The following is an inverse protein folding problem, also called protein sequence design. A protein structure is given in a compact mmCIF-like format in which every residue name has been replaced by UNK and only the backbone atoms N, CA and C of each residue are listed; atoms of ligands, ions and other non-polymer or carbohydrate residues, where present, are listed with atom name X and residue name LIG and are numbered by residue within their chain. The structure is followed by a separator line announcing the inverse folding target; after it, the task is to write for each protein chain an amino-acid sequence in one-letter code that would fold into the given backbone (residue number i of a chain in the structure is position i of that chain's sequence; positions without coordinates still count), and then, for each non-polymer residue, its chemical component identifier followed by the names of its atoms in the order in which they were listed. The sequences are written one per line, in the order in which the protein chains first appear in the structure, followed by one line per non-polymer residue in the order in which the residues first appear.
data_IF_480562233087
#
_entry.id   IF_480562233087
#
_cell.length_a   1.000
_cell.length_b   1.000
_cell.length_c   1.000
_cell.angle_alpha   90.00
_cell.angle_beta   90.00
_cell.angle_gamma   90.00
#
_symmetry.space_group_name_H-M   'P 1'
#
loop_
_entity.id
_entity.type
_entity.pdbx_description
1 polymer ?
#
# COMPACT_ATOMS: atom_id res chain seq x y z
N UNK A 1 -11.39 5.47 -4.13
CA UNK A 1 -10.88 5.55 -5.55
C UNK A 1 -11.14 4.38 -6.85
N UNK A 2 -11.50 3.20 -6.35
CA UNK A 2 -12.63 2.31 -7.03
C UNK A 2 -14.16 3.03 -7.11
N UNK A 3 -14.50 2.74 -8.41
CA UNK A 3 -15.89 3.18 -8.31
C UNK A 3 -17.39 2.23 -8.34
N UNK A 4 -16.86 0.82 -8.34
CA UNK A 4 -17.29 0.00 -7.74
C UNK A 4 -16.72 -1.53 -6.45
N UNK A 5 -17.35 -1.58 -5.40
CA UNK A 5 -16.82 -3.09 -4.85
C UNK A 5 -16.18 -3.88 -5.93
N UNK A 6 -16.76 -4.29 -7.42
CA UNK A 6 -16.45 -5.44 -8.53
C UNK A 6 -14.93 -4.90 -8.76
N UNK A 7 -14.99 -3.84 -8.95
CA UNK A 7 -13.69 -3.42 -9.01
C UNK A 7 -12.87 -3.41 -8.51
N UNK A 8 -13.27 -3.36 -6.93
CA UNK A 8 -11.73 -3.27 -6.32
C UNK A 8 -12.32 -5.56 -6.33
N UNK A 9 -13.09 -5.94 -5.96
CA UNK A 9 -12.96 -7.21 -5.57
C UNK A 9 -11.70 -7.89 -6.60
N UNK A 10 -11.99 -7.66 -8.00
CA UNK A 10 -11.03 -7.66 -9.43
C UNK A 10 -9.60 -7.44 -9.36
N UNK A 11 -9.35 -5.96 -9.21
CA UNK A 11 -8.17 -5.90 -8.53
C UNK A 11 -7.68 -6.28 -7.72
N UNK A 12 -8.16 -6.62 -6.59
CA UNK A 12 -7.74 -7.76 -5.35
C UNK A 12 -7.01 -8.75 -5.72
N UNK A 13 -7.83 -9.55 -6.56
CA UNK A 13 -8.05 -11.04 -7.52
C UNK A 13 -6.49 -10.97 -7.85
N UNK A 14 -6.58 -9.57 -9.17
CA UNK A 14 -5.36 -9.84 -9.98
C UNK A 14 -3.88 -9.26 -8.98
N UNK A 15 -4.22 -8.49 -8.07
CA UNK A 15 -2.73 -8.44 -7.47
C UNK A 15 -2.51 -9.69 -6.55
N UNK A 16 -3.14 -10.26 -6.34
CA UNK A 16 -3.28 -11.64 -4.96
C UNK A 16 -2.62 -12.56 -5.89
N UNK A 17 -3.01 -12.95 -7.02
CA UNK A 17 -2.61 -13.85 -7.94
C UNK A 17 -1.10 -13.73 -8.78
N UNK A 18 -0.95 -12.42 -8.40
CA UNK A 18 0.38 -11.90 -9.12
C UNK A 18 0.00 -12.09 -11.02
N UNK A 19 -0.97 -11.88 -11.32
CA UNK A 19 -1.33 -11.67 -12.67
C UNK A 19 -0.66 -10.88 -13.48
N UNK A 20 0.02 -11.08 -14.39
CA UNK A 20 0.67 -10.77 -15.45
C UNK A 20 0.25 -9.30 -16.01
N UNK A 21 0.57 -8.13 -16.20
CA UNK A 21 -0.09 -6.88 -16.75
C UNK A 21 -0.65 -7.44 -17.99
N UNK A 22 0.08 -8.16 -18.96
CA UNK A 22 0.00 -8.70 -20.60
C UNK A 22 -1.44 -9.86 -20.52
N UNK A 23 -1.40 -10.56 -19.22
CA UNK A 23 -2.35 -11.78 -18.92
C UNK A 23 -3.94 -10.90 -18.65
N UNK A 24 -3.80 -9.80 -18.01
CA UNK A 24 -4.85 -9.01 -17.33
C UNK A 24 -5.16 -8.13 -18.38
N UNK A 25 -4.66 -7.96 -18.75
CA UNK A 25 -4.59 -6.47 -20.56
C UNK A 25 -5.59 -7.62 -21.53
N UNK A 26 -5.31 -9.22 -21.80
CA UNK A 26 -6.29 -9.47 -22.94
C UNK A 26 -7.34 -10.05 -22.24
N UNK A 27 -7.30 -10.18 -20.76
CA UNK A 27 -8.96 -10.34 -20.22
C UNK A 27 -9.33 -8.69 -20.17
N UNK A 28 -9.34 -7.63 -20.18
CA UNK A 28 -9.67 -6.75 -20.11
C UNK A 28 -10.05 -6.15 -21.23
N UNK A 29 -8.82 -6.54 -22.84
CA UNK A 29 -9.59 -6.13 -24.33
C UNK A 29 -10.69 -7.26 -24.19
N UNK A 30 -11.34 -8.10 -23.56
CA UNK A 30 -12.45 -8.49 -24.45
C UNK A 30 -13.79 -7.48 -23.95
N UNK A 31 -14.63 -7.32 -24.88
CA UNK A 31 -15.37 -5.98 -25.01
C UNK A 31 -16.59 -6.59 -23.89
N UNK A 32 -17.22 -7.54 -23.83
CA UNK A 32 -18.20 -8.09 -23.11
C UNK A 32 -18.07 -8.44 -21.61
N UNK A 33 -16.57 -8.64 -21.24
CA UNK A 33 -16.38 -8.50 -19.84
C UNK A 33 -16.39 -7.25 -19.30
N UNK A 34 -15.73 -5.84 -20.06
CA UNK A 34 -15.73 -4.76 -19.62
C UNK A 34 -17.07 -3.99 -19.50
N UNK A 35 -17.85 -4.39 -20.74
CA UNK A 35 -18.95 -3.63 -21.03
C UNK A 35 -20.29 -4.72 -19.53
N UNK A 36 -19.97 -5.48 -19.49
CA UNK A 36 -20.58 -6.12 -18.10
C UNK A 36 -20.53 -5.99 -16.87
N UNK A 37 -19.34 -6.26 -16.56
CA UNK A 37 -18.96 -5.69 -15.26
C UNK A 37 -18.53 -4.57 -14.97
N UNK A 38 -18.88 -3.16 -15.57
CA UNK A 38 -18.98 -1.82 -15.37
C UNK A 38 -17.38 -1.42 -14.73
N UNK A 39 -16.59 -1.95 -15.64
CA UNK A 39 -15.37 -0.99 -14.70
C UNK A 39 -14.64 -0.28 -14.72
N UNK A 40 -14.11 0.36 -13.78
CA UNK A 40 -13.85 1.75 -13.95
C UNK A 40 -12.16 1.86 -14.52
N UNK A 41 -11.67 0.58 -14.77
CA UNK A 41 -10.10 0.65 -15.24
C UNK A 41 -10.14 0.06 -16.49
N UNK A 42 -9.36 -0.28 -17.84
CA UNK A 42 -9.28 -0.41 -18.99
C UNK A 42 -8.07 -1.15 -19.35
N UNK A 43 -7.02 -1.25 -18.38
CA UNK A 43 -5.82 -2.15 -18.56
C UNK A 43 -5.46 -2.09 -17.07
N UNK A 44 -4.28 -2.81 -16.89
CA UNK A 44 -3.47 -3.43 -15.68
C UNK A 44 -2.83 -1.92 -15.14
N UNK A 45 -2.54 -1.26 -16.02
CA UNK A 45 -1.86 0.29 -15.50
C UNK A 45 -2.82 1.50 -14.84
N UNK A 46 -3.85 1.36 -15.35
CA UNK A 46 -5.19 2.09 -14.78
C UNK A 46 -5.57 1.77 -13.62
N UNK A 47 -6.06 0.27 -13.56
CA UNK A 47 -5.93 -0.33 -12.19
C UNK A 47 -4.97 -0.28 -11.15
N UNK A 48 -3.93 0.03 -11.59
CA UNK A 48 -3.19 -0.23 -10.67
C UNK A 48 -2.45 1.29 -9.71
N UNK A 49 -2.89 2.13 -10.94
CA UNK A 49 -3.26 3.89 -10.81
C UNK A 49 -4.32 4.28 -9.66
N UNK A 50 -5.61 3.37 -10.02
CA UNK A 50 -6.35 3.76 -9.04
C UNK A 50 -5.32 2.74 -7.52
N UNK A 51 -5.32 1.72 -7.58
CA UNK A 51 -4.11 1.33 -6.39
C UNK A 51 -3.53 2.61 -5.88
N UNK A 52 -2.94 2.92 -6.36
CA UNK A 52 -1.81 4.32 -6.09
C UNK A 52 -2.44 4.93 -5.47
N UNK A 53 -3.68 5.56 -6.29
CA UNK A 53 -4.16 6.47 -5.69
C UNK A 53 -5.28 6.76 -4.34
N UNK A 54 -5.10 5.15 -3.89
CA UNK A 54 -5.92 4.50 -2.09
C UNK A 54 -4.98 5.62 -1.59
N UNK A 55 -5.19 6.57 -0.48
CA UNK A 55 -4.21 7.63 0.43
C UNK A 55 -3.75 6.36 1.40
N UNK A 56 -2.28 6.62 1.35
CA UNK A 56 -1.70 6.01 2.35
C UNK A 56 -2.55 6.38 3.95
N UNK A 57 -2.87 5.70 4.61
CA UNK A 57 -3.68 5.62 5.62
C UNK A 57 -2.77 6.03 6.75
N UNK A 58 -1.53 5.32 6.97
CA UNK A 58 -0.17 5.38 8.06
C UNK A 58 0.88 7.03 7.38
N UNK A 59 0.36 7.69 6.77
CA UNK A 59 1.19 8.45 6.43
C UNK A 59 2.19 8.36 5.35
N UNK A 60 3.21 8.77 4.67
CA UNK A 60 4.20 9.00 3.84
C UNK A 60 5.39 7.80 4.12
N UNK A 61 6.14 7.23 4.05
CA UNK A 61 7.36 6.14 3.46
C UNK A 61 7.92 7.47 3.73
N UNK A 62 9.51 7.45 4.17
CA UNK A 62 10.58 8.25 4.67
C UNK A 62 11.58 7.35 4.51
N UNK A 63 12.91 7.61 4.10
CA UNK A 63 13.85 7.11 3.66
C UNK A 63 14.82 7.46 4.11
N UNK A 64 15.70 7.57 5.15
CA UNK A 64 16.99 7.76 5.92
C UNK A 64 18.35 6.66 5.30
N UNK A 65 19.07 7.55 5.22
CA UNK A 65 20.85 6.70 4.92
C UNK A 65 21.46 7.04 6.21
N UNK A 66 21.90 5.38 6.98
CA UNK A 66 22.70 5.78 8.37
C UNK A 66 23.93 5.54 7.87
N UNK A 67 25.02 5.72 8.24
CA UNK A 67 26.17 5.41 8.33
C UNK A 67 26.99 5.17 9.48
N UNK A 68 27.48 4.25 9.88
CA UNK A 68 28.68 4.00 11.55
C UNK A 68 29.62 4.48 11.02
N UNK A 69 30.39 4.87 11.81
CA UNK A 69 31.93 5.31 11.68
C UNK A 69 32.56 4.21 12.38
N UNK A 70 32.59 3.24 13.36
CA UNK A 70 33.28 2.58 13.62
C UNK A 70 33.33 1.27 12.36
N UNK A 71 32.51 1.13 11.76
CA UNK A 71 33.09 -0.32 10.21
C UNK A 71 33.15 0.06 9.38
N UNK A 72 34.25 1.35 9.58
CA UNK A 72 35.37 1.74 8.26
C UNK A 72 36.92 1.08 8.48
N UNK A 73 36.48 -0.45 8.62
CA UNK A 73 37.37 -1.26 8.17
C UNK A 73 37.50 -1.90 7.28
N UNK A 74 38.12 -1.27 6.33
CA UNK A 74 38.19 -2.09 4.77
C UNK A 74 37.48 -1.86 3.67
N UNK A 75 37.94 -0.73 3.10
CA UNK A 75 37.77 -0.37 1.57
C UNK A 75 35.96 -0.72 1.09
N UNK A 76 35.08 -0.58 2.26
CA UNK A 76 33.87 0.22 1.62
C UNK A 76 32.96 0.69 2.75
N UNK A 77 32.30 2.09 2.25
CA UNK A 77 31.54 2.90 2.98
C UNK A 77 29.72 2.24 3.42
N UNK A 78 29.83 1.11 3.87
CA UNK A 78 28.29 0.95 4.38
C UNK A 78 27.43 1.58 4.61
N UNK A 79 26.42 2.04 3.97
CA UNK A 79 25.39 2.64 3.92
C UNK A 79 24.31 1.61 4.06
N UNK A 80 23.70 1.84 5.30
CA UNK A 80 21.89 1.29 5.12
C UNK A 80 21.13 2.33 4.91
N UNK A 81 19.95 1.99 4.76
CA UNK A 81 18.82 2.23 4.13
C UNK A 81 17.59 1.90 5.36
N UNK A 82 16.75 3.08 5.99
CA UNK A 82 16.15 2.96 6.91
C UNK A 82 14.83 3.64 6.53
N UNK A 83 13.76 2.33 6.20
CA UNK A 83 12.80 3.42 5.96
C UNK A 83 11.74 2.94 7.13
N UNK A 84 10.99 4.70 7.57
CA UNK A 84 10.47 4.77 8.29
C UNK A 84 9.20 5.22 8.03
N UNK A 85 7.86 5.94 8.78
CA UNK A 85 7.03 6.68 9.03
C UNK A 85 6.87 7.78 9.81
N UNK A 86 5.63 8.75 9.72
CA UNK A 86 5.72 9.52 11.04
C UNK A 86 5.07 8.55 11.94
N UNK A 87 5.36 8.25 13.41
CA UNK A 87 4.65 7.71 14.16
C UNK A 87 3.75 8.27 14.62
N UNK A 88 3.15 9.32 14.67
CA UNK A 88 1.93 10.17 14.93
C UNK A 88 0.89 10.08 13.87
N UNK A 89 1.48 10.35 12.53
CA UNK A 89 0.27 9.88 11.05
C UNK A 89 0.07 8.31 11.17
N UNK A 90 1.10 7.16 11.60
CA UNK A 90 0.84 5.84 11.67
C UNK A 90 -0.34 5.96 13.34
N UNK A 91 -0.27 6.22 13.81
CA UNK A 91 -0.63 5.74 15.36
C UNK A 91 -2.45 6.04 14.76
N UNK A 92 -2.52 8.17 14.37
CA UNK A 92 -3.87 8.03 13.45
C UNK A 92 -4.44 7.08 12.68
N UNK A 93 -4.09 6.69 11.66
CA UNK A 93 -4.47 5.78 11.11
C UNK A 93 -5.11 4.46 11.30
N UNK A 94 -4.26 4.07 12.20
CA UNK A 94 -4.33 3.17 13.08
C UNK A 94 -5.98 3.10 14.04
N UNK A 95 -5.79 3.89 14.48
CA UNK A 95 -7.24 4.28 15.03
C UNK A 95 -8.32 4.94 14.39
N UNK A 96 -7.85 5.33 13.03
CA UNK A 96 -8.93 6.01 12.10
C UNK A 96 -9.69 4.87 11.54
N UNK A 97 -8.90 3.36 11.59
CA UNK A 97 -9.64 2.02 10.68
C UNK A 97 -10.29 1.65 12.07
N UNK A 98 -11.82 1.44 11.40
CA UNK A 98 -12.80 0.34 12.13
C UNK A 98 -12.50 -0.97 12.12
N UNK A 99 -11.71 -1.60 11.38
CA UNK A 99 -11.21 -2.95 11.69
C UNK A 99 -10.07 -3.45 12.57
N UNK A 100 -9.44 -1.74 13.36
CA UNK A 100 -8.87 -2.27 14.66
C UNK A 100 -9.71 -1.38 15.80
N UNK A 101 -11.45 -0.95 15.98
CA UNK A 101 -11.72 -0.80 16.90
C UNK A 101 -11.66 -1.67 18.37
N UNK A 102 -11.64 -2.88 17.97
CA UNK A 102 -11.88 -3.78 19.29
C UNK A 102 -10.82 -4.22 19.71
N UNK A 103 -9.93 -3.91 19.04
CA UNK A 103 -7.73 -4.01 19.37
C UNK A 103 -7.67 -2.58 20.23
N UNK A 104 -8.33 -1.36 19.95
CA UNK A 104 -7.69 -0.12 20.88
C UNK A 104 -8.18 -0.34 22.41
N UNK A 105 -7.19 -0.44 23.18
CA UNK A 105 -7.21 -0.87 24.33
C UNK A 105 -6.17 0.81 25.35
N UNK A 106 -7.80 1.62 25.64
CA UNK A 106 -6.69 3.01 26.41
C UNK A 106 -7.05 2.35 28.35
N UNK A 107 -6.00 2.36 28.66
CA UNK A 107 -6.16 2.31 29.56
C UNK A 107 -4.88 2.82 30.20
N UNK A 108 -5.42 3.88 31.42
CA UNK A 108 -4.71 4.79 32.13
C UNK A 108 -3.23 4.72 32.30
N UNK A 109 -1.98 5.38 32.03
CA UNK A 109 -1.20 4.82 32.46
C UNK A 109 -0.50 5.94 33.96
N UNK A 110 -0.16 5.33 34.92
CA UNK A 110 0.17 6.18 35.92
C UNK A 110 1.61 6.41 35.80
N UNK A 111 2.25 7.40 35.26
CA UNK A 111 3.59 8.06 35.08
C UNK A 111 4.09 8.13 36.66
N UNK A 112 5.03 7.32 37.31
CA UNK A 112 5.13 7.88 38.67
C UNK A 112 6.67 9.26 38.65
#
# INVERSE_FOLDING_TARGET
PFTSELDWKLARWAISEKVSHRTFNRLLEINEIKERLGLGFHNARSMLQMVDSIPERCGDWKMKRIRFRDRVSQATEETFHVYHRDPIKAIQALWGDPAFADHLVYKPSRIF
#
